data_IF_359718589579
#
_entry.id   IF_359718589579
#
_cell.length_a   1.000
_cell.length_b   1.000
_cell.length_c   1.000
_cell.angle_alpha   90.00
_cell.angle_beta   90.00
_cell.angle_gamma   90.00
#
_symmetry.space_group_name_H-M   'P 1'
#
loop_
_entity.id
_entity.type
_entity.pdbx_description
1 polymer ?
#
# COMPACT_ATOMS: atom_id res chain seq x y z
N UNK A 1 4.62 0.50 -5.82
CA UNK A 1 4.93 2.23 -6.49
C UNK A 1 3.54 2.59 -6.13
N UNK A 2 2.69 2.46 -5.88
CA UNK A 2 1.19 3.26 -5.24
C UNK A 2 1.92 3.76 -3.65
N UNK A 3 1.92 2.89 -3.11
CA UNK A 3 1.74 2.80 -1.97
C UNK A 3 3.06 4.15 -1.54
N UNK A 4 3.84 4.40 -1.97
CA UNK A 4 4.84 5.50 -2.01
C UNK A 4 4.09 6.80 -2.11
N UNK A 5 3.22 6.82 -3.09
CA UNK A 5 2.19 8.07 -3.77
C UNK A 5 1.83 8.14 -2.14
N UNK A 6 0.82 7.42 -1.87
CA UNK A 6 -0.34 6.95 -0.77
C UNK A 6 0.73 7.97 0.09
N UNK A 7 1.60 7.31 0.60
CA UNK A 7 2.60 7.79 2.02
C UNK A 7 2.98 9.26 1.83
N UNK A 8 2.74 10.06 0.65
CA UNK A 8 3.38 11.50 0.40
C UNK A 8 2.18 12.28 0.16
N UNK A 9 1.46 11.82 -0.13
CA UNK A 9 0.21 12.34 -0.20
C UNK A 9 -0.50 12.37 1.79
N UNK A 10 -0.35 11.35 2.16
CA UNK A 10 -0.74 11.38 3.66
C UNK A 10 0.22 12.43 4.47
N UNK A 11 1.29 12.06 4.32
CA UNK A 11 2.51 13.58 4.79
C UNK A 11 2.52 14.94 4.48
N UNK A 12 2.13 15.06 3.30
CA UNK A 12 1.95 16.25 2.54
C UNK A 12 0.36 17.16 3.17
N UNK A 13 -0.54 16.47 3.28
CA UNK A 13 -2.05 16.55 3.11
C UNK A 13 -2.67 15.83 4.22
N UNK A 14 -2.08 15.75 5.40
CA UNK A 14 -2.64 15.13 6.90
C UNK A 14 -4.00 14.96 6.96
N UNK A 15 -4.69 16.49 6.87
CA UNK A 15 -6.20 17.09 7.05
C UNK A 15 -6.63 16.57 5.76
N UNK A 16 -6.10 15.97 4.73
CA UNK A 16 -7.12 15.54 3.64
C UNK A 16 -7.97 13.50 3.63
N UNK A 17 -6.55 12.91 4.36
CA UNK A 17 -6.29 11.38 4.75
C UNK A 17 -6.76 11.00 5.52
N UNK A 18 -7.98 10.48 5.64
CA UNK A 18 -8.74 9.91 7.10
C UNK A 18 -8.34 7.96 7.40
N UNK A 19 -8.03 7.50 6.23
CA UNK A 19 -7.12 6.52 6.62
C UNK A 19 -5.95 6.01 5.28
N UNK A 20 -5.37 5.21 5.48
CA UNK A 20 -4.35 4.92 4.75
C UNK A 20 -4.42 3.47 4.31
N UNK A 21 -4.16 2.96 3.11
CA UNK A 21 -3.84 1.39 3.15
C UNK A 21 -2.75 1.33 1.85
N UNK A 22 -1.90 0.33 2.06
CA UNK A 22 -0.64 0.09 1.91
C UNK A 22 -0.76 -1.67 1.87
N UNK A 23 -0.26 -1.82 0.22
CA UNK A 23 -0.49 -3.45 -0.66
C UNK A 23 1.02 -3.91 -1.00
N UNK A 24 1.78 -4.68 -0.23
CA UNK A 24 2.84 -5.11 -1.30
C UNK A 24 3.78 -4.07 -1.87
N UNK A 25 4.32 -2.99 -0.97
CA UNK A 25 5.15 -1.71 -1.61
C UNK A 25 6.09 -1.49 -0.71
N UNK A 26 7.16 -1.08 -1.44
CA UNK A 26 8.61 -0.78 -0.87
C UNK A 26 8.11 0.62 0.44
N UNK A 27 7.03 1.21 0.77
CA UNK A 27 6.87 2.52 1.18
C UNK A 27 8.16 3.33 1.81
N UNK A 28 8.85 3.31 0.62
CA UNK A 28 9.82 4.31 0.50
C UNK A 28 11.14 3.86 1.36
N UNK A 29 11.33 2.61 1.97
CA UNK A 29 12.27 1.74 2.65
C UNK A 29 13.57 0.93 1.38
N UNK A 30 14.58 1.20 1.72
CA UNK A 30 15.47 -0.10 1.23
C UNK A 30 15.09 -1.27 1.75
N UNK A 31 13.97 -2.06 0.60
CA UNK A 31 13.63 -3.28 0.62
C UNK A 31 14.94 -4.16 0.38
N UNK A 32 15.72 -3.58 -0.30
CA UNK A 32 17.07 -5.03 -0.46
C UNK A 32 17.82 -5.13 1.07
N UNK A 33 18.04 -4.25 1.86
CA UNK A 33 18.05 -4.57 2.82
C UNK A 33 17.37 -4.88 3.60
N UNK A 34 16.24 -5.43 3.51
CA UNK A 34 15.20 -6.41 4.00
C UNK A 34 14.71 -7.49 3.54
N UNK A 35 15.54 -8.05 2.94
CA UNK A 35 15.67 -9.61 2.27
C UNK A 35 14.78 -9.24 0.76
N UNK A 36 14.40 -8.34 -0.16
CA UNK A 36 13.67 -8.52 -0.93
C UNK A 36 14.76 -8.75 -2.66
N UNK A 37 13.98 -9.93 -3.47
CA UNK A 37 14.89 -10.26 -4.62
C UNK A 37 15.30 -9.43 -5.53
N UNK A 38 16.16 -9.62 -6.09
CA UNK A 38 16.89 -8.78 -7.13
C UNK A 38 16.13 -9.30 -8.47
N UNK A 39 15.26 -8.69 -8.69
CA UNK A 39 13.95 -8.52 -9.91
C UNK A 39 14.37 -7.46 -11.12
N UNK A 40 15.08 -6.19 -10.97
CA UNK A 40 14.93 -5.07 -11.59
C UNK A 40 15.74 -5.77 -13.04
N UNK A 41 16.82 -6.37 -12.80
CA UNK A 41 17.98 -7.05 -14.12
C UNK A 41 16.71 -7.77 -15.09
N UNK A 42 15.80 -8.91 -14.52
CA UNK A 42 15.23 -9.23 -15.18
C UNK A 42 13.92 -8.54 -15.79
N UNK A 43 13.55 -7.73 -14.87
CA UNK A 43 12.01 -7.04 -15.48
C UNK A 43 12.66 -6.05 -16.18
N UNK A 44 13.77 -5.00 -16.16
CA UNK A 44 14.46 -4.54 -17.78
C UNK A 44 14.85 -5.14 -18.62
N UNK A 45 15.01 -6.48 -19.09
CA UNK A 45 15.40 -7.09 -19.59
C UNK A 45 13.73 -7.75 -20.54
N UNK A 46 12.68 -7.91 -19.57
CA UNK A 46 11.36 -8.28 -20.40
C UNK A 46 10.31 -7.17 -20.73
N UNK A 47 10.90 -6.09 -20.22
CA UNK A 47 10.00 -4.63 -20.32
C UNK A 47 11.41 -3.92 -20.45
N UNK A 48 11.46 -3.26 -22.06
CA UNK A 48 13.04 -2.47 -22.20
C UNK A 48 12.59 -1.09 -22.50
N UNK A 49 11.45 -0.98 -22.62
CA UNK A 49 10.44 0.40 -22.91
C UNK A 49 10.29 1.12 -21.56
N UNK A 50 10.26 -0.30 -20.38
CA UNK A 50 9.63 0.85 -18.66
C UNK A 50 10.54 1.87 -18.44
N UNK A 51 10.23 2.77 -17.80
CA UNK A 51 10.68 4.18 -17.65
C UNK A 51 11.91 4.01 -15.98
N UNK A 52 12.60 4.19 -16.85
CA UNK A 52 13.74 3.25 -15.49
C UNK A 52 13.53 3.91 -14.10
N UNK A 53 12.96 4.81 -13.93
CA UNK A 53 12.14 5.58 -12.13
C UNK A 53 11.83 4.20 -11.71
N UNK A 54 10.72 2.78 -12.19
CA UNK A 54 9.96 1.71 -11.76
C UNK A 54 10.94 0.75 -11.42
N UNK A 55 12.47 1.23 -11.69
CA UNK A 55 13.36 0.23 -11.45
C UNK A 55 14.48 1.03 -10.25
N UNK A 56 14.44 2.48 -10.65
CA UNK A 56 15.47 3.12 -9.99
C UNK A 56 15.18 3.19 -8.80
N UNK A 57 16.01 3.58 -7.62
CA UNK A 57 15.69 3.66 -6.02
C UNK A 57 14.80 4.79 -6.07
N UNK A 58 13.65 5.06 -4.92
CA UNK A 58 12.88 6.07 -4.52
C UNK A 58 12.46 6.29 -3.55
N UNK A 59 12.50 7.39 -2.55
CA UNK A 59 12.49 8.45 -2.17
C UNK A 59 12.42 7.37 -0.50
N UNK A 60 13.63 8.06 0.07
CA UNK A 60 13.99 7.66 1.55
C UNK A 60 12.93 8.25 2.11
N UNK A 61 11.83 7.50 2.89
CA UNK A 61 10.46 8.06 3.73
C UNK A 61 10.91 7.63 5.25
N UNK A 62 11.61 6.21 5.50
CA UNK A 62 11.65 5.86 7.07
C UNK A 62 11.92 6.70 7.96
N UNK A 63 12.64 7.86 8.00
CA UNK A 63 12.56 8.67 8.71
C UNK A 63 11.50 9.13 9.59
N UNK A 64 10.41 9.69 8.24
CA UNK A 64 8.75 10.45 8.10
C UNK A 64 7.98 9.61 8.83
N UNK A 65 8.06 7.83 8.53
CA UNK A 65 6.85 6.92 9.03
C UNK A 65 5.98 7.23 10.09
N UNK A 66 6.78 7.93 11.23
CA UNK A 66 6.09 7.93 12.84
C UNK A 66 5.11 9.28 12.69
N UNK A 67 5.18 10.06 11.50
CA UNK A 67 4.57 11.84 11.07
C UNK A 67 3.00 10.65 10.71
N UNK A 68 2.77 9.55 10.34
CA UNK A 68 1.72 9.09 9.57
C UNK A 68 0.93 9.24 11.13
N UNK A 69 -0.52 9.72 10.91
CA UNK A 69 -1.38 10.14 12.63
C UNK A 69 -2.34 9.16 11.75
N UNK A 70 -2.55 8.95 10.88
CA UNK A 70 -4.34 8.17 10.28
C UNK A 70 -4.21 6.56 10.94
N UNK A 71 -5.33 5.92 11.17
CA UNK A 71 -5.51 4.81 10.80
C UNK A 71 -4.87 3.96 9.62
N UNK A 72 -3.73 3.16 9.44
CA UNK A 72 -3.33 2.68 8.84
C UNK A 72 -3.37 1.16 8.48
N UNK A 73 -3.55 0.45 7.27
CA UNK A 73 -4.15 -1.03 6.96
C UNK A 73 -3.05 -1.61 6.14
N UNK A 74 -1.59 -2.77 6.29
CA UNK A 74 -0.84 -3.42 5.68
C UNK A 74 -1.59 -4.23 5.37
N UNK A 75 -1.59 -4.63 3.79
CA UNK A 75 -2.04 -6.08 2.99
C UNK A 75 -0.50 -6.66 2.56
N UNK A 76 -0.15 -7.87 3.22
CA UNK A 76 1.17 -8.43 2.87
C UNK A 76 0.95 -9.92 2.37
N UNK A 77 1.22 -10.58 1.40
CA UNK A 77 1.50 -11.98 1.20
C UNK A 77 2.96 -12.09 1.91
N UNK A 78 2.70 -13.99 2.64
CA UNK A 78 3.73 -14.19 3.17
C UNK A 78 5.42 -14.82 2.56
N UNK A 79 4.86 -14.89 1.14
CA UNK A 79 5.26 -15.01 -0.49
C UNK A 79 5.94 -14.17 -1.05
N UNK A 80 5.94 -13.23 -0.81
CA UNK A 80 6.03 -11.98 -1.74
C UNK A 80 7.80 -11.88 -1.86
N UNK A 81 8.31 -12.04 -2.94
CA UNK A 81 9.67 -11.96 -3.13
C UNK A 81 9.92 -10.78 -3.46
N UNK A 82 9.56 -9.65 -3.99
CA UNK A 82 9.57 -8.05 -4.67
C UNK A 82 9.40 -7.36 -3.30
N UNK A 83 8.50 -7.88 -2.44
CA UNK A 83 8.62 -6.72 -0.97
C UNK A 83 7.92 -7.71 -0.52
N UNK A 84 9.11 -8.33 0.71
CA UNK A 84 9.16 -9.77 1.23
C UNK A 84 8.20 -9.10 2.81
N UNK A 85 7.56 -9.76 3.26
CA UNK A 85 6.63 -9.74 4.68
C UNK A 85 7.83 -8.59 6.01
N UNK A 86 9.09 -9.10 5.53
CA UNK A 86 10.19 -8.05 6.74
C UNK A 86 9.42 -6.33 5.98
N UNK A 87 9.20 -5.85 5.41
CA UNK A 87 8.67 -4.49 4.76
C UNK A 87 7.86 -4.32 5.41
N UNK A 88 6.91 -5.01 5.37
CA UNK A 88 5.38 -5.28 5.70
C UNK A 88 5.21 -4.86 7.52
N UNK A 89 6.32 -5.84 7.90
CA UNK A 89 6.80 -5.78 9.56
C UNK A 89 7.03 -4.41 9.98
N UNK A 90 8.28 -4.43 9.11
CA UNK A 90 8.83 -2.60 9.00
C UNK A 90 8.20 -1.29 9.33
N UNK A 91 7.41 -1.33 8.20
CA UNK A 91 6.75 -0.28 7.99
C UNK A 91 5.57 -0.67 9.08
N UNK A 92 4.54 -1.45 9.72
CA UNK A 92 4.18 -1.62 11.31
C UNK A 92 4.39 -1.40 12.49
N UNK A 93 5.99 -1.28 12.31
CA UNK A 93 6.77 -0.52 13.48
C UNK A 93 6.89 0.43 13.77
N UNK A 94 7.04 1.12 12.32
CA UNK A 94 7.31 2.43 11.83
C UNK A 94 5.83 3.54 12.12
N UNK A 95 4.80 3.08 12.22
CA UNK A 95 3.74 3.86 11.89
C UNK A 95 3.14 3.40 13.19
N UNK A 96 2.60 4.37 14.08
CA UNK A 96 1.82 4.46 15.21
C UNK A 96 0.86 3.38 15.37
N UNK A 97 -0.59 4.15 14.10
CA UNK A 97 -1.98 3.30 14.14
C UNK A 97 -1.98 2.36 12.88
N UNK A 98 -0.49 1.52 12.92
CA UNK A 98 -0.62 0.41 11.51
C UNK A 98 -0.99 -1.03 12.23
N UNK A 99 -2.01 -1.69 11.37
CA UNK A 99 -2.12 -3.50 11.69
C UNK A 99 -1.63 -4.03 10.47
N UNK A 100 -0.89 -4.61 10.51
CA UNK A 100 -0.48 -6.00 9.44
C UNK A 100 -1.45 -6.92 8.87
N UNK A 101 -1.81 -7.37 8.06
CA UNK A 101 -2.71 -8.41 7.40
C UNK A 101 -1.66 -9.13 6.64
N UNK A 102 -1.59 -10.19 7.07
CA UNK A 102 -0.63 -11.19 5.93
C UNK A 102 -1.74 -12.64 5.22
N UNK A 103 -1.51 -12.62 4.37
CA UNK A 103 -2.24 -13.47 3.47
C UNK A 103 -1.40 -14.56 3.37
N UNK A 104 -1.69 -15.82 3.40
CA UNK A 104 -0.73 -17.31 3.37
C UNK A 104 -0.98 -17.73 1.87
N UNK A 105 0.76 -17.69 1.81
CA UNK A 105 0.84 -18.36 0.39
C UNK A 105 0.77 -16.81 -0.82
N UNK A 106 0.10 -15.77 -0.48
CA UNK A 106 -0.15 -15.25 -1.12
C UNK A 106 1.49 -14.40 -1.65
N UNK A 107 1.72 -13.93 -3.13
CA UNK A 107 2.53 -13.40 -3.52
C UNK A 107 2.52 -11.75 -3.51
N UNK A 108 3.41 -11.26 -4.55
CA UNK A 108 2.81 -9.59 -4.48
C UNK A 108 1.65 -9.08 -5.50
N UNK A 109 1.52 -9.96 -5.76
CA UNK A 109 0.22 -9.74 -6.66
C UNK A 109 -1.13 -9.82 -5.96
N UNK A 110 -0.88 -9.83 -4.81
CA UNK A 110 -2.19 -10.26 -3.43
C UNK A 110 -3.35 -9.81 -4.11
N UNK A 111 -3.54 -8.19 -4.60
CA UNK A 111 -4.20 -6.96 -4.93
C UNK A 111 -5.09 -7.82 -5.74
N UNK A 112 -4.83 -8.36 -6.94
CA UNK A 112 -5.53 -9.00 -8.38
C UNK A 112 -5.70 -10.34 -7.71
N UNK A 113 -4.62 -11.32 -7.46
CA UNK A 113 -5.19 -12.57 -7.20
C UNK A 113 -6.15 -12.99 -6.10
N UNK A 114 -6.39 -11.92 -5.11
CA UNK A 114 -7.43 -12.06 -3.73
C UNK A 114 -8.34 -10.70 -3.75
N UNK A 115 -8.75 -10.76 -4.38
CA UNK A 115 -9.70 -8.90 -4.85
C UNK A 115 -10.55 -9.17 -3.86
N UNK A 116 -11.58 -10.18 -3.64
CA UNK A 116 -12.47 -9.99 -2.77
C UNK A 116 -12.38 -10.10 -1.25
N UNK A 117 -11.09 -11.22 -0.44
CA UNK A 117 -10.54 -10.81 0.33
C UNK A 117 -9.48 -9.93 0.66
N UNK A 118 -9.30 -9.19 -0.16
CA UNK A 118 -8.24 -8.07 0.20
C UNK A 118 -9.49 -6.69 0.12
N UNK A 119 -10.73 -6.36 -0.60
CA UNK A 119 -11.74 -6.07 -0.13
C UNK A 119 -12.64 -5.76 0.73
N UNK A 120 -12.35 -6.55 1.25
CA UNK A 120 -13.01 -7.26 2.54
C UNK A 120 -12.64 -6.83 4.09
N UNK A 121 -11.11 -6.91 3.47
CA UNK A 121 -9.89 -6.81 4.31
C UNK A 121 -10.08 -5.33 4.86
N UNK A 122 -10.08 -4.43 3.78
CA UNK A 122 -10.50 -3.18 4.04
C UNK A 122 -11.35 -2.17 4.01
N UNK A 123 -12.67 -3.05 4.09
CA UNK A 123 -14.00 -2.46 4.34
C UNK A 123 -14.03 -2.93 5.79
N UNK A 124 -13.71 -3.72 6.43
CA UNK A 124 -13.84 -4.18 7.69
C UNK A 124 -12.95 -3.17 8.57
N UNK A 125 -11.75 -2.94 7.81
CA UNK A 125 -10.49 -1.87 8.63
C UNK A 125 -11.39 -0.41 8.87
N UNK A 126 -11.58 0.19 7.50
CA UNK A 126 -12.26 1.43 7.73
C UNK A 126 -13.97 1.37 8.42
N UNK A 127 -14.51 0.74 8.52
CA UNK A 127 -15.71 0.49 9.31
C UNK A 127 -15.66 0.38 11.07
N UNK A 128 -14.13 -0.55 11.18
CA UNK A 128 -13.86 -0.30 12.51
C UNK A 128 -13.12 0.91 13.03
N UNK A 129 -12.38 1.48 12.46
CA UNK A 129 -11.25 2.81 12.46
C UNK A 129 -12.17 4.15 12.35
N UNK A 130 -13.29 4.50 11.49
CA UNK A 130 -14.31 5.20 11.07
C UNK A 130 -14.65 6.35 12.91
N UNK A 131 -13.84 6.71 13.14
CA UNK A 131 -13.78 7.75 14.04
C UNK A 131 -15.40 9.02 13.52
N UNK A 132 -16.83 8.98 14.26
CA UNK A 132 -17.68 10.12 14.29
C UNK A 132 -17.09 11.32 14.49
N UNK A 133 -16.65 12.47 13.05
CA UNK A 133 -16.21 13.57 13.44
C UNK A 133 -15.45 14.26 12.42
N UNK A 134 -14.72 13.37 11.75
CA UNK A 134 -13.94 13.52 10.60
C UNK A 134 -14.51 14.33 9.86
N UNK A 135 -14.51 15.49 8.95
CA UNK A 135 -14.91 16.45 8.13
C UNK A 135 -14.54 15.47 7.15
N UNK A 136 -15.71 14.86 6.39
CA UNK A 136 -15.47 14.15 5.03
C UNK A 136 -16.11 12.64 4.95
N UNK A 137 -16.99 11.90 5.58
CA UNK A 137 -17.85 10.98 5.66
C UNK A 137 -19.21 10.99 5.78
N UNK A 138 -20.40 11.62 5.06
CA UNK A 138 -21.44 11.19 4.61
C UNK A 138 -22.02 9.93 4.28
N UNK A 139 -22.18 9.32 4.82
CA UNK A 139 -23.05 7.95 4.93
C UNK A 139 -24.44 8.22 3.48
N UNK A 140 -24.01 7.64 2.59
CA UNK A 140 -25.17 7.45 1.74
C UNK A 140 -24.22 8.30 0.19
N UNK A 141 -23.06 8.47 0.19
CA UNK A 141 -22.83 8.81 -1.55
C UNK A 141 -22.60 7.35 -2.54
N UNK A 142 -23.15 7.01 -3.10
CA UNK A 142 -23.27 6.05 -4.33
C UNK A 142 -21.92 6.28 -5.02
N UNK A 143 -21.30 5.39 -5.36
CA UNK A 143 -20.17 5.36 -6.40
C UNK A 143 -21.14 5.69 -7.81
N UNK A 144 -20.25 6.59 -8.79
CA UNK A 144 -20.91 6.37 -9.95
C UNK A 144 -20.88 4.97 -10.44
N UNK A 145 -21.86 4.74 -11.27
CA UNK A 145 -21.65 3.86 -12.02
C UNK A 145 -20.55 3.58 -13.37
N UNK A 146 -20.16 2.39 -13.21
CA UNK A 146 -18.86 2.24 -14.73
C UNK A 146 -19.11 2.80 -15.85
N UNK A 147 -18.78 3.67 -16.84
CA UNK A 147 -19.04 3.99 -17.85
C UNK A 147 -18.90 2.76 -18.68
N UNK A 148 -20.40 2.90 -19.46
CA UNK A 148 -20.53 1.75 -19.93
C UNK A 148 -19.28 1.71 -21.43
N UNK A 149 -18.77 0.68 -21.73
CA UNK A 149 -17.80 0.39 -23.10
C UNK A 149 -18.86 0.76 -24.56
N UNK A 150 -18.52 1.49 -25.01
CA UNK A 150 -18.90 1.86 -26.00
C UNK A 150 -18.04 0.74 -27.04
N UNK A 151 -19.02 -0.09 -28.04
CA UNK A 151 -18.77 -1.05 -29.26
C UNK A 151 -18.72 0.12 -30.12
#
# INVERSE_FOLDING_TARGET
>A
MGGIVALELALRFPERVTHLVLTATSGGLDVAALGAADWRQDFLRSFPRTARWIVEDKPDLGARLQEIGVPTLLLWGDADPISPPSVGHHLAAAIRDAQLAVFPGADHGLGAALPDAVADRVLRFVMKTNRPGLPGFVPGSTFPPKPATRS
#
